data_IF_870587998728
#
_entry.id   IF_870587998728
#
_cell.length_a   1.000
_cell.length_b   1.000
_cell.length_c   1.000
_cell.angle_alpha   90.00
_cell.angle_beta   90.00
_cell.angle_gamma   90.00
#
_symmetry.space_group_name_H-M   'P 1'
#
loop_
_entity.id
_entity.type
_entity.pdbx_description
1 polymer ?
#
# COMPACT_ATOMS: atom_id res chain seq x y z
N UNK A 1 2.93 -9.30 -30.13
CA UNK A 1 2.89 -8.82 -29.26
C UNK A 1 1.67 -8.45 -28.66
N UNK A 2 1.00 -8.26 -27.13
CA UNK A 2 -0.34 -8.02 -27.16
C UNK A 2 -0.54 -6.88 -27.49
N UNK A 3 -1.78 -6.23 -28.16
CA UNK A 3 -1.80 -4.43 -28.60
C UNK A 3 -2.52 -4.02 -27.09
N UNK A 4 -1.91 -2.85 -27.35
CA UNK A 4 -2.27 -2.30 -26.15
C UNK A 4 -3.84 -2.18 -25.74
N UNK A 5 -4.49 -2.13 -26.48
CA UNK A 5 -5.80 -2.78 -26.27
C UNK A 5 -6.47 -3.94 -25.14
N UNK A 6 -5.49 -4.75 -25.65
CA UNK A 6 -5.48 -6.23 -24.21
C UNK A 6 -5.30 -5.62 -22.99
N UNK A 7 -4.35 -4.38 -22.22
CA UNK A 7 -4.35 -3.95 -21.56
C UNK A 7 -5.26 -2.96 -20.87
N UNK A 8 -6.54 -2.45 -21.28
CA UNK A 8 -7.43 -1.75 -21.38
C UNK A 8 -8.45 -2.48 -20.74
N UNK A 9 -8.99 -2.36 -19.65
CA UNK A 9 -9.90 -3.19 -18.43
C UNK A 9 -11.11 -3.62 -19.65
N UNK A 10 -11.74 -4.51 -19.49
CA UNK A 10 -13.14 -4.59 -20.18
C UNK A 10 -14.00 -3.30 -19.70
N UNK A 11 -15.23 -2.94 -20.78
CA UNK A 11 -16.01 -1.88 -20.52
C UNK A 11 -17.00 -2.20 -19.34
N UNK A 12 -16.65 -1.70 -18.00
CA UNK A 12 -17.59 -1.99 -17.04
C UNK A 12 -17.01 -0.81 -15.69
N UNK A 13 -17.30 -1.43 -14.68
CA UNK A 13 -16.85 -0.49 -13.04
C UNK A 13 -15.55 -0.57 -13.11
N UNK A 14 -14.84 -0.97 -13.85
CA UNK A 14 -12.92 -0.90 -13.81
C UNK A 14 -12.74 0.13 -14.19
N UNK A 15 -13.12 0.41 -15.40
CA UNK A 15 -12.56 1.81 -15.81
C UNK A 15 -12.58 3.41 -15.16
N UNK A 16 -13.84 3.75 -14.68
CA UNK A 16 -13.70 4.80 -13.52
C UNK A 16 -12.75 4.38 -12.73
N UNK A 17 -12.78 3.15 -11.97
CA UNK A 17 -11.63 2.81 -11.10
C UNK A 17 -10.45 3.46 -11.08
N UNK A 18 -9.92 2.84 -12.21
CA UNK A 18 -8.85 2.98 -12.87
C UNK A 18 -8.79 4.15 -13.52
N UNK A 19 -9.52 5.19 -13.68
CA UNK A 19 -9.13 6.69 -13.72
C UNK A 19 -8.97 7.22 -12.42
N UNK A 20 -10.00 7.02 -11.43
CA UNK A 20 -9.46 7.40 -9.98
C UNK A 20 -8.23 6.69 -9.50
N UNK A 21 -7.42 5.63 -9.86
CA UNK A 21 -6.01 5.48 -9.51
C UNK A 21 -4.93 6.29 -10.52
N UNK A 22 -5.51 6.43 -11.69
CA UNK A 22 -4.52 7.20 -12.33
C UNK A 22 -4.37 8.75 -11.80
N UNK A 23 -5.77 9.47 -11.64
CA UNK A 23 -5.55 10.49 -11.03
C UNK A 23 -5.41 10.92 -9.96
N UNK A 24 -5.72 10.09 -8.66
CA UNK A 24 -5.54 10.31 -7.49
C UNK A 24 -4.18 10.13 -7.78
N UNK A 25 -3.00 9.31 -7.98
CA UNK A 25 -1.60 8.69 -8.15
C UNK A 25 -1.23 9.99 -9.14
N UNK A 26 -1.62 10.76 -9.87
CA UNK A 26 -0.39 12.17 -10.29
C UNK A 26 -0.63 12.80 -9.43
N UNK A 27 -1.56 13.46 -8.80
CA UNK A 27 -1.43 14.20 -7.38
C UNK A 27 -0.77 13.63 -6.44
N UNK A 28 -0.36 12.62 -6.26
CA UNK A 28 0.40 11.86 -5.26
C UNK A 28 2.00 12.06 -6.02
N UNK A 29 2.01 11.88 -6.98
CA UNK A 29 3.54 12.16 -7.45
C UNK A 29 3.76 13.51 -7.17
N UNK A 30 3.12 14.41 -7.53
CA UNK A 30 3.57 16.09 -7.76
C UNK A 30 3.70 16.32 -6.47
N UNK A 31 2.62 15.93 -5.48
CA UNK A 31 3.10 16.63 -3.79
C UNK A 31 4.16 15.67 -3.34
N UNK A 32 4.47 14.55 -3.44
CA UNK A 32 5.94 14.27 -3.25
C UNK A 32 7.18 14.31 -3.47
N UNK A 33 6.82 14.80 -4.84
CA UNK A 33 8.19 15.67 -5.47
C UNK A 33 8.16 16.71 -4.89
N UNK A 34 7.55 17.34 -5.27
CA UNK A 34 7.76 19.34 -5.13
C UNK A 34 6.90 19.19 -3.71
N UNK A 35 6.30 18.82 -2.90
CA UNK A 35 5.98 19.65 -1.83
C UNK A 35 6.98 20.11 -0.78
N UNK A 36 7.77 19.33 -0.65
CA UNK A 36 8.94 19.79 0.11
C UNK A 36 9.49 21.05 0.29
N UNK A 37 9.84 21.52 -1.30
CA UNK A 37 10.32 22.42 -1.84
C UNK A 37 9.13 23.28 -1.23
N UNK A 38 8.19 23.08 -1.85
CA UNK A 38 7.08 24.21 -1.33
C UNK A 38 7.08 24.91 -0.06
N UNK A 39 7.40 23.67 1.04
CA UNK A 39 7.39 24.34 2.89
C UNK A 39 8.71 24.85 2.91
N UNK A 40 9.70 24.69 2.61
CA UNK A 40 10.98 24.86 2.30
C UNK A 40 11.20 26.31 1.88
N UNK A 41 10.84 26.45 0.47
CA UNK A 41 11.03 28.33 -0.20
C UNK A 41 9.39 28.80 -0.26
N UNK A 42 8.87 28.20 0.00
CA UNK A 42 7.20 29.00 -0.01
C UNK A 42 7.10 29.55 1.70
N UNK A 43 6.52 28.65 2.16
CA UNK A 43 6.35 28.93 3.72
C UNK A 43 7.56 28.99 4.45
N UNK A 44 8.84 29.12 3.92
CA UNK A 44 9.92 29.20 5.17
C UNK A 44 10.53 28.65 6.11
N UNK A 45 9.65 26.87 6.32
CA UNK A 45 10.36 26.13 7.14
C UNK A 45 11.54 25.19 6.87
N UNK A 46 12.19 25.22 7.78
CA UNK A 46 13.47 24.09 7.73
C UNK A 46 13.37 22.75 7.32
N UNK A 47 13.90 21.99 6.59
CA UNK A 47 13.75 20.99 6.02
C UNK A 47 13.75 19.64 7.16
N UNK A 48 14.52 20.35 8.56
CA UNK A 48 13.92 19.41 9.94
C UNK A 48 12.48 19.80 10.38
N UNK A 49 11.89 20.61 10.41
CA UNK A 49 10.61 20.89 10.80
C UNK A 49 9.46 20.10 9.65
N UNK A 50 10.00 20.09 8.39
CA UNK A 50 8.95 19.64 7.71
C UNK A 50 9.03 18.41 7.63
N UNK A 51 10.27 17.75 8.00
CA UNK A 51 10.24 16.19 8.28
C UNK A 51 9.56 15.43 10.05
N UNK A 52 10.27 16.74 10.58
CA UNK A 52 9.38 16.65 12.21
C UNK A 52 7.73 16.09 12.03
N UNK A 53 7.32 17.38 10.95
CA UNK A 53 5.88 17.59 11.13
C UNK A 53 4.88 16.41 10.07
N UNK A 54 5.59 15.91 9.03
CA UNK A 54 5.06 14.83 8.12
C UNK A 54 5.27 13.51 9.41
N UNK A 55 6.59 13.50 10.41
CA UNK A 55 6.32 12.22 11.28
C UNK A 55 5.27 12.11 11.85
N UNK A 56 4.73 13.26 12.85
CA UNK A 56 3.93 13.57 13.65
C UNK A 56 2.67 13.30 12.90
N UNK A 57 2.54 13.25 11.67
CA UNK A 57 1.34 13.18 10.93
C UNK A 57 1.22 11.75 10.82
N UNK A 58 2.44 11.16 10.52
CA UNK A 58 2.44 9.60 10.07
C UNK A 58 1.98 8.77 11.63
N UNK A 59 2.27 9.21 12.60
CA UNK A 59 2.12 8.83 13.84
C UNK A 59 0.38 9.07 13.90
N UNK A 60 -0.19 10.33 13.74
CA UNK A 60 -1.48 10.31 13.90
C UNK A 60 -2.45 9.33 12.93
N UNK A 61 -1.70 9.20 11.72
CA UNK A 61 -2.40 8.07 11.20
C UNK A 61 -2.58 6.86 11.36
N UNK A 62 -1.53 6.17 12.12
CA UNK A 62 -1.38 5.02 12.37
C UNK A 62 -3.34 3.79 13.44
N UNK A 63 -3.71 4.93 13.98
CA UNK A 63 -5.10 4.74 14.41
C UNK A 63 -6.42 4.96 13.96
N UNK A 64 -6.08 5.57 12.30
CA UNK A 64 -7.15 6.16 11.57
C UNK A 64 -8.00 4.59 10.49
N UNK A 65 -7.09 3.71 10.20
CA UNK A 65 -7.27 2.66 9.01
C UNK A 65 -8.17 1.92 9.49
N UNK A 66 -8.57 1.64 10.89
CA UNK A 66 -9.51 0.85 11.28
C UNK A 66 -10.96 1.61 11.51
N UNK A 67 -10.95 2.58 11.47
CA UNK A 67 -12.12 3.50 12.10
C UNK A 67 -12.75 3.38 10.90
N UNK A 68 -11.91 4.10 10.10
CA UNK A 68 -12.32 4.44 8.48
C UNK A 68 -12.72 3.06 7.65
N UNK A 69 -12.12 1.60 8.36
CA UNK A 69 -13.15 0.83 7.50
C UNK A 69 -14.04 0.12 8.11
N UNK A 70 -14.12 0.63 9.12
CA UNK A 70 -15.51 -0.03 9.84
C UNK A 70 -16.58 1.21 9.52
N UNK A 71 -16.21 2.49 9.10
CA UNK A 71 -17.54 3.88 8.49
C UNK A 71 -17.56 2.84 7.29
N UNK A 72 -16.58 2.34 6.15
CA UNK A 72 -16.91 2.18 5.04
C UNK A 72 -17.66 0.83 5.00
N UNK A 73 -17.91 -0.01 6.05
CA UNK A 73 -18.79 -1.03 6.40
C UNK A 73 -20.34 -0.64 6.22
N UNK A 74 -19.84 0.41 6.56
CA UNK A 74 -21.61 1.12 7.11
C UNK A 74 -22.29 1.83 6.02
N UNK A 75 -21.41 2.54 5.07
CA UNK A 75 -21.78 3.97 4.38
C UNK A 75 -21.79 3.52 2.87
N UNK A 76 -22.56 3.75 2.03
CA UNK A 76 -22.15 3.60 0.43
C UNK A 76 -20.78 3.79 -0.10
N UNK A 77 -19.81 3.14 -0.06
CA UNK A 77 -18.33 3.21 -0.09
C UNK A 77 -18.28 4.11 -1.43
N UNK A 78 -18.57 4.23 -2.11
CA UNK A 78 -18.18 5.02 -3.41
C UNK A 78 -19.07 6.56 -2.68
N UNK A 79 -20.00 6.83 -2.26
CA UNK A 79 -20.07 8.27 -1.83
C UNK A 79 -18.91 8.53 -1.05
N UNK A 80 -18.86 7.46 0.39
CA UNK A 80 -17.51 8.32 1.37
C UNK A 80 -16.65 8.49 0.38
N UNK A 81 -16.01 7.72 -0.44
CA UNK A 81 -14.75 8.10 -1.37
C UNK A 81 -14.71 9.19 -1.88
N UNK A 82 -15.74 9.59 -2.89
CA UNK A 82 -16.30 10.89 -3.41
C UNK A 82 -15.94 11.87 -2.10
N UNK A 83 -16.75 11.78 -1.03
CA UNK A 83 -16.71 12.93 0.42
C UNK A 83 -15.11 13.13 0.88
N UNK A 84 -14.27 12.06 1.00
CA UNK A 84 -13.05 12.17 1.30
C UNK A 84 -11.76 12.74 0.46
N UNK A 85 -11.83 12.18 -1.08
CA UNK A 85 -11.35 13.17 -1.88
C UNK A 85 -11.71 14.58 -1.88
N UNK A 86 -13.31 15.00 -1.91
CA UNK A 86 -13.23 16.34 -1.65
C UNK A 86 -12.33 16.71 -0.35
N UNK A 87 -12.64 16.45 0.53
CA UNK A 87 -12.29 16.49 1.88
C UNK A 87 -10.31 16.91 1.65
N UNK A 88 -10.12 15.91 1.35
CA UNK A 88 -7.98 15.98 0.66
C UNK A 88 -8.10 16.97 0.04
N UNK A 89 -8.84 17.51 -1.60
CA UNK A 89 -8.98 18.90 -2.15
C UNK A 89 -9.13 19.89 -1.25
N UNK A 90 -10.08 19.85 -0.33
CA UNK A 90 -10.06 21.13 0.62
C UNK A 90 -9.19 21.64 1.36
N UNK A 91 -8.23 20.42 2.38
CA UNK A 91 -7.13 20.46 3.04
C UNK A 91 -5.89 20.82 1.91
N UNK A 92 -5.69 20.38 1.13
CA UNK A 92 -4.57 21.01 0.16
C UNK A 92 -4.69 21.79 -0.33
N UNK A 93 -6.09 22.51 -0.60
CA UNK A 93 -6.12 24.25 -0.71
C UNK A 93 -5.45 25.36 0.74
N UNK A 94 -5.36 24.62 1.82
CA UNK A 94 -5.01 25.26 3.30
C UNK A 94 -3.60 25.45 2.91
N UNK A 95 -3.00 24.83 2.57
CA UNK A 95 -1.30 24.65 2.62
C UNK A 95 -0.68 25.94 2.12
N UNK A 96 -1.03 26.88 1.11
CA UNK A 96 -0.47 27.77 0.42
C UNK A 96 -1.49 29.02 1.62
N UNK A 97 -2.07 28.88 2.78
CA UNK A 97 -2.39 29.54 3.90
C UNK A 97 -1.54 29.68 5.15
N UNK A 98 -0.97 28.38 4.77
CA UNK A 98 0.32 28.14 6.09
C UNK A 98 0.94 28.95 5.96
N UNK A 99 1.44 29.57 7.02
CA UNK A 99 2.69 30.72 7.62
C UNK A 99 3.37 30.30 9.03
N UNK A 100 3.00 28.92 9.57
CA UNK A 100 3.64 28.74 11.16
C UNK A 100 3.62 27.29 10.86
N UNK A 101 5.16 26.52 11.89
CA UNK A 101 5.00 25.13 12.03
C UNK A 101 3.96 24.78 12.75
N UNK A 102 3.69 24.95 13.55
CA UNK A 102 2.04 24.72 14.13
C UNK A 102 1.00 24.75 13.16
N UNK A 103 0.76 25.60 12.37
CA UNK A 103 -0.56 25.09 11.04
C UNK A 103 -0.18 24.25 10.09
N UNK A 104 1.36 24.31 9.58
CA UNK A 104 1.75 23.53 8.96
C UNK A 104 1.37 21.63 9.64
N UNK A 105 2.03 21.22 10.78
CA UNK A 105 1.55 20.30 11.86
C UNK A 105 0.26 20.15 11.46
N UNK A 106 -0.92 21.00 12.11
CA UNK A 106 -2.20 20.74 11.80
C UNK A 106 -2.81 20.11 10.47
N UNK A 107 -2.21 21.12 9.39
CA UNK A 107 -2.80 20.95 8.17
C UNK A 107 -2.32 19.33 7.42
N UNK A 108 -0.94 19.40 7.63
CA UNK A 108 -0.38 17.75 7.54
C UNK A 108 -1.16 16.98 7.79
N UNK A 109 -1.32 16.06 9.61
CA UNK A 109 -2.22 15.57 10.45
C UNK A 109 -3.36 15.29 9.91
N UNK A 110 -3.94 16.52 9.54
CA UNK A 110 -5.40 16.45 8.70
C UNK A 110 -5.32 15.96 7.22
N UNK A 111 -4.38 16.34 6.36
CA UNK A 111 -4.64 15.91 5.44
C UNK A 111 -3.75 14.22 5.18
N UNK A 112 -2.88 13.91 5.86
CA UNK A 112 -2.29 12.74 6.34
C UNK A 112 -3.60 11.23 6.88
N UNK A 113 -4.60 12.12 7.27
CA UNK A 113 -5.61 10.77 8.24
C UNK A 113 -6.99 10.85 6.90
N UNK A 114 -7.04 12.30 6.12
CA UNK A 114 -8.04 11.99 4.67
C UNK A 114 -7.45 10.84 3.92
N UNK A 115 -5.65 11.28 3.26
CA UNK A 115 -4.59 10.20 2.55
C UNK A 115 -5.15 8.95 2.93
N UNK A 116 -5.15 8.07 4.19
CA UNK A 116 -5.22 7.13 4.52
C UNK A 116 -6.54 6.99 4.52
N UNK A 117 -7.44 7.64 5.32
CA UNK A 117 -9.18 7.18 4.90
C UNK A 117 -9.45 7.12 3.81
N UNK A 118 -8.70 8.05 2.38
CA UNK A 118 -9.19 7.58 0.92
C UNK A 118 -8.43 6.05 0.47
N UNK A 119 -7.08 5.78 0.92
CA UNK A 119 -6.57 4.54 0.87
C UNK A 119 -7.23 3.45 1.30
N UNK A 120 -8.10 3.53 2.45
CA UNK A 120 -8.57 2.07 3.36
C UNK A 120 -10.19 2.21 2.20
N UNK A 121 -10.92 2.76 2.34
CA UNK A 121 -12.33 3.36 1.53
C UNK A 121 -11.82 2.64 0.06
N UNK A 122 -11.15 3.00 -0.42
CA UNK A 122 -10.62 2.85 -1.78
C UNK A 122 -9.96 1.20 -2.18
N UNK A 123 -9.50 0.49 -1.22
CA UNK A 123 -9.38 -0.88 -1.11
C UNK A 123 -11.01 -1.13 -0.86
N UNK A 124 -11.38 -1.12 -0.11
CA UNK A 124 -13.07 -1.67 0.06
C UNK A 124 -13.59 -1.78 -0.89
N UNK A 125 -14.16 -0.33 -1.46
CA UNK A 125 -14.91 0.03 -3.15
C UNK A 125 -13.91 -1.19 -4.43
N UNK A 126 -13.00 -0.99 -4.46
CA UNK A 126 -12.07 -2.02 -5.09
C UNK A 126 -12.43 -3.75 -4.66
N UNK A 127 -12.56 -4.22 -3.97
CA UNK A 127 -13.31 -5.00 -3.42
C UNK A 127 -14.45 -5.02 -3.55
N UNK A 128 -15.32 -4.82 -3.80
CA UNK A 128 -16.52 -4.59 -3.81
C UNK A 128 -16.95 -4.07 -5.48
N UNK A 129 -16.07 -3.72 -6.14
CA UNK A 129 -16.17 -3.57 -7.71
C UNK A 129 -15.64 -4.40 -8.75
N UNK A 130 -14.65 -5.25 -7.80
CA UNK A 130 -14.03 -6.35 -8.51
C UNK A 130 -14.76 -7.97 -8.37
N UNK A 131 -15.11 -8.72 -9.46
CA UNK A 131 -15.25 -9.90 -9.24
C UNK A 131 -14.25 -10.75 -8.43
N UNK A 132 -14.14 -11.92 -7.74
CA UNK A 132 -13.61 -12.44 -6.45
C UNK A 132 -12.48 -13.23 -7.19
N UNK A 133 -12.71 -14.05 -8.68
CA UNK A 133 -12.25 -14.32 -9.70
C UNK A 133 -11.05 -13.31 -10.24
N UNK A 134 -11.63 -12.42 -10.42
CA UNK A 134 -10.54 -11.15 -10.85
C UNK A 134 -9.82 -10.43 -10.08
N UNK A 135 -10.62 -10.14 -8.56
CA UNK A 135 -9.69 -9.31 -7.88
C UNK A 135 -8.19 -9.27 -7.53
N UNK A 136 -7.19 -9.91 -7.59
CA UNK A 136 -5.88 -9.99 -7.65
C UNK A 136 -5.17 -9.41 -9.16
N UNK A 137 -5.90 -10.28 -10.30
CA UNK A 137 -5.00 -9.59 -11.10
C UNK A 137 -5.59 -7.68 -11.33
N UNK A 138 -7.34 -7.73 -11.42
CA UNK A 138 -7.34 -6.64 -11.03
C UNK A 138 -6.50 -5.29 -10.24
N UNK A 139 -6.50 -5.72 -8.79
CA UNK A 139 -5.64 -4.73 -8.30
C UNK A 139 -4.00 -5.04 -8.52
N UNK A 140 -3.88 -5.76 -9.25
CA UNK A 140 -2.15 -6.07 -10.10
C UNK A 140 -2.22 -5.09 -11.19
N UNK A 141 -3.43 -5.00 -11.78
CA UNK A 141 -3.63 -4.01 -12.96
C UNK A 141 -3.62 -2.23 -12.02
N UNK A 142 -4.79 -2.13 -11.26
CA UNK A 142 -4.46 -0.65 -10.66
C UNK A 142 -3.15 -0.73 -9.77
N UNK A 143 -2.19 -0.94 -9.12
CA UNK A 143 -1.35 -0.81 -9.16
C UNK A 143 -0.12 -0.88 -9.87
N UNK A 144 -0.16 -0.89 -11.45
CA UNK A 144 0.48 -0.63 -12.13
C UNK A 144 0.08 0.50 -13.25
N UNK A 145 -0.81 0.98 -13.14
CA UNK A 145 -1.99 2.26 -13.55
C UNK A 145 -1.41 3.34 -12.20
N UNK A 146 -1.51 2.82 -10.86
CA UNK A 146 -0.96 4.13 -10.06
C UNK A 146 0.35 4.09 -10.41
N UNK A 147 1.39 3.54 -10.25
CA UNK A 147 2.97 3.35 -10.79
C UNK A 147 3.06 4.48 -11.60
N UNK A 148 2.49 4.55 -12.80
CA UNK A 148 1.92 4.95 -13.97
C UNK A 148 1.79 6.70 -13.63
N UNK A 149 0.93 6.95 -12.91
CA UNK A 149 0.65 8.03 -12.73
C UNK A 149 1.05 8.90 -11.78
N UNK A 150 1.76 8.37 -10.52
CA UNK A 150 2.83 8.61 -9.99
C UNK A 150 4.38 9.10 -10.51
N UNK A 151 4.62 8.50 -11.37
CA UNK A 151 5.68 8.58 -12.29
C UNK A 151 5.87 9.74 -12.76
N UNK A 152 4.41 9.92 -13.80
CA UNK A 152 3.62 10.94 -14.51
C UNK A 152 3.64 12.44 -13.64
N UNK A 153 2.96 12.64 -12.43
CA UNK A 153 3.04 13.80 -11.70
C UNK A 153 4.10 13.82 -11.20
N UNK A 154 4.94 12.64 -10.79
CA UNK A 154 6.49 13.43 -10.09
C UNK A 154 7.69 14.02 -11.47
N UNK A 155 7.44 13.55 -12.47
CA UNK A 155 8.19 13.83 -13.30
C UNK A 155 7.58 15.97 -13.98
N UNK A 156 6.27 15.85 -13.80
CA UNK A 156 5.50 16.98 -14.14
C UNK A 156 5.72 18.24 -12.68
N UNK A 157 5.94 17.39 -11.48
CA UNK A 157 6.35 18.35 -10.54
C UNK A 157 8.04 18.64 -10.88
N UNK A 158 8.67 17.93 -11.27
CA UNK A 158 10.59 18.11 -11.89
C UNK A 158 10.57 19.08 -12.42
N UNK A 159 9.51 19.03 -13.31
CA UNK A 159 9.58 20.07 -14.29
C UNK A 159 9.04 21.69 -14.06
N UNK A 160 7.88 21.46 -13.97
CA UNK A 160 7.64 22.45 -12.87
C UNK A 160 8.35 23.05 -11.76
N UNK A 161 9.24 22.48 -11.69
CA UNK A 161 10.36 22.87 -10.47
C UNK A 161 11.87 23.58 -10.67
N UNK A 162 11.69 23.43 -12.10
CA UNK A 162 12.66 23.27 -12.76
C UNK A 162 13.11 25.00 -12.53
N UNK A 163 12.82 25.81 -13.08
CA UNK A 163 12.44 27.82 -12.76
C UNK A 163 13.00 27.69 -11.64
N UNK A 164 12.75 27.20 -10.24
CA UNK A 164 12.77 27.32 -8.91
C UNK A 164 11.70 28.78 -8.63
N UNK A 165 10.26 29.02 -9.41
CA UNK A 165 9.95 30.03 -9.01
C UNK A 165 9.03 29.68 -7.79
N UNK A 166 8.64 30.36 -7.09
CA UNK A 166 7.12 30.28 -6.17
C UNK A 166 6.34 30.16 -6.67
N UNK A 167 5.66 30.44 -7.52
CA UNK A 167 4.15 30.06 -8.47
C UNK A 167 4.31 28.39 -8.67
N UNK A 168 5.24 28.56 -9.24
CA UNK A 168 5.28 26.97 -9.74
C UNK A 168 5.29 25.70 -8.59
N UNK A 169 6.42 26.33 -6.93
CA UNK A 169 5.83 25.37 -5.85
C UNK A 169 4.23 25.62 -5.62
N UNK A 170 3.85 26.93 -5.52
CA UNK A 170 1.81 26.69 -5.21
C UNK A 170 1.60 25.46 -6.06
N UNK A 171 1.51 25.96 -7.49
CA UNK A 171 0.89 25.46 -8.46
C UNK A 171 0.66 23.60 -8.37
N UNK A 172 1.93 23.18 -8.04
CA UNK A 172 2.32 21.74 -7.42
C UNK A 172 1.63 21.17 -6.43
N UNK A 173 1.43 22.18 -5.04
CA UNK A 173 0.37 21.83 -4.44
C UNK A 173 -1.30 22.42 -5.08
N UNK A 174 -1.50 22.82 -5.48
CA UNK A 174 -2.61 23.33 -6.07
C UNK A 174 -3.14 21.81 -6.99
N UNK A 175 -1.93 21.85 -7.95
CA UNK A 175 -2.83 20.40 -8.96
C UNK A 175 -2.99 19.35 -8.70
N UNK A 176 -1.76 19.33 -6.70
CA UNK A 176 -2.64 17.86 -5.60
C UNK A 176 -3.95 18.34 -5.82
N UNK A 177 -4.53 19.53 -5.09
CA UNK A 177 -5.79 20.13 -4.66
C UNK A 177 -6.55 19.30 -5.53
N UNK A 178 -6.56 19.57 -7.40
CA UNK A 178 -7.39 19.63 -7.98
C UNK A 178 -7.55 18.26 -8.63
N UNK A 179 -6.04 17.56 -8.34
CA UNK A 179 -6.03 15.89 -9.00
C UNK A 179 -6.87 15.22 -8.05
N UNK A 180 -7.43 15.22 -6.56
CA UNK A 180 -8.37 14.85 -5.97
C UNK A 180 -10.14 15.12 -6.08
N UNK A 181 -10.22 16.49 -6.56
CA UNK A 181 -11.41 16.81 -6.81
C UNK A 181 -11.66 16.13 -8.29
N UNK A 182 -10.46 16.27 -9.63
CA UNK A 182 -10.96 15.42 -10.97
C UNK A 182 -11.12 13.75 -9.91
N UNK A 183 -10.48 13.30 -9.09
CA UNK A 183 -10.76 11.84 -8.90
C UNK A 183 -12.11 11.24 -8.32
N UNK A 184 -12.67 12.55 -7.51
CA UNK A 184 -13.31 12.37 -6.57
C UNK A 184 -14.66 12.37 -8.19
N UNK A 185 -14.58 13.28 -9.14
CA UNK A 185 -15.94 13.15 -10.42
C UNK A 185 -15.61 11.92 -11.32
N UNK A 186 -14.06 10.93 -10.87
CA UNK A 186 -14.38 10.08 -11.95
C UNK A 186 -14.90 8.68 -11.29
N UNK A 187 -15.21 8.41 -9.68
CA UNK A 187 -16.42 8.12 -9.34
C UNK A 187 -17.82 7.79 -9.25
N UNK A 188 -18.42 9.29 -9.91
CA UNK A 188 -19.41 8.94 -10.48
C UNK A 188 -20.27 8.65 -10.94
N UNK A 189 -19.97 7.79 -12.31
CA UNK A 189 -20.26 6.79 -13.04
C UNK A 189 -20.29 5.60 -12.18
N UNK A 190 -19.86 4.86 -11.74
CA UNK A 190 -19.65 4.14 -10.75
C UNK A 190 -21.49 3.47 -9.93
N UNK A 191 -22.15 2.76 -10.24
CA UNK A 191 -23.15 2.68 -9.50
C UNK A 191 -22.80 2.54 -7.80
N UNK A 192 -23.94 3.09 -7.51
CA UNK A 192 -24.12 2.93 -5.88
C UNK A 192 -23.67 1.29 -5.31
N UNK A 193 -22.79 1.60 -4.09
CA UNK A 193 -22.28 0.23 -3.33
C UNK A 193 -22.35 0.62 -1.68
N UNK A 194 -23.74 0.16 -1.71
CA UNK A 194 -24.26 -0.16 -0.48
C UNK A 194 -23.79 -0.89 0.56
N UNK A 195 -23.72 -0.66 1.84
CA UNK A 195 -23.05 -1.37 2.75
C UNK A 195 -23.89 -2.87 2.91
N UNK A 196 -23.17 -4.03 2.77
CA UNK A 196 -23.71 -5.53 3.18
C UNK A 196 -24.16 -5.51 4.48
N UNK A 197 -25.42 -6.12 4.63
CA UNK A 197 -26.00 -6.31 5.76
C UNK A 197 -25.37 -7.51 6.76
N UNK A 198 -24.86 -7.11 7.85
CA UNK A 198 -24.12 -8.58 8.66
C UNK A 198 -25.28 -9.77 8.85
N UNK A 199 -25.31 -10.66 8.43
CA UNK A 199 -26.31 -11.97 8.80
C UNK A 199 -26.72 -11.67 10.24
N UNK A 200 -27.98 -12.36 10.37
CA UNK A 200 -28.58 -12.23 11.75
C UNK A 200 -27.21 -13.14 12.50
N UNK A 201 -26.89 -13.70 14.02
CA UNK A 201 -26.12 -14.34 14.64
C UNK A 201 -25.19 -14.26 14.44
N UNK A 202 -24.49 -13.77 13.41
CA UNK A 202 -22.56 -13.28 13.34
C UNK A 202 -22.56 -12.96 14.37
N UNK A 203 -21.28 -12.82 14.78
CA UNK A 203 -21.07 -12.74 16.07
C UNK A 203 -19.70 -11.08 15.76
N UNK A 204 -20.77 -10.24 17.01
CA UNK A 204 -19.83 -8.60 16.49
C UNK A 204 -18.61 -8.73 16.71
N UNK A 205 -17.89 -9.66 16.70
CA UNK A 205 -16.24 -9.73 17.13
C UNK A 205 -15.51 -8.51 16.82
N UNK A 206 -14.55 -8.23 16.98
CA UNK A 206 -13.60 -6.56 15.61
C UNK A 206 -13.04 -8.05 14.91
N UNK A 207 -12.35 -7.04 14.15
CA UNK A 207 -11.32 -7.81 13.33
C UNK A 207 -10.09 -7.87 14.16
N UNK A 208 -9.77 -6.92 15.00
CA UNK A 208 -8.67 -7.16 15.68
C UNK A 208 -8.69 -8.18 17.11
N UNK A 209 -9.72 -8.44 17.31
CA UNK A 209 -9.85 -9.57 17.80
C UNK A 209 -9.72 -11.08 17.21
N UNK A 210 -9.52 -11.17 15.81
CA UNK A 210 -9.25 -12.46 15.00
C UNK A 210 -7.26 -12.54 14.54
N UNK A 211 -7.16 -12.98 16.12
CA UNK A 211 -5.32 -13.51 16.24
C UNK A 211 -4.86 -13.79 15.04
N UNK A 212 -5.46 -15.00 14.45
CA UNK A 212 -4.49 -15.30 13.21
C UNK A 212 -4.67 -14.48 12.49
N UNK A 213 -5.52 -13.51 11.91
CA UNK A 213 -5.53 -12.73 11.05
C UNK A 213 -5.05 -11.53 11.84
N UNK A 214 -4.44 -10.61 12.60
CA UNK A 214 -3.77 -10.14 13.11
C UNK A 214 -2.29 -10.38 13.01
N UNK A 215 -1.92 -11.76 13.39
CA UNK A 215 -0.64 -12.29 13.02
C UNK A 215 -0.10 -12.10 11.42
N UNK A 216 -1.24 -12.76 10.57
CA UNK A 216 -0.64 -12.46 9.20
C UNK A 216 -0.84 -11.08 8.88
N UNK A 217 -1.74 -9.78 9.55
CA UNK A 217 -1.09 -8.87 9.40
C UNK A 217 0.22 -8.28 9.46
N UNK A 218 0.61 -9.12 10.69
CA UNK A 218 1.87 -8.68 11.08
C UNK A 218 3.18 -9.24 10.48
N UNK A 219 3.06 -10.56 9.62
CA UNK A 219 3.80 -11.02 8.68
C UNK A 219 4.03 -10.05 7.45
N UNK A 220 2.92 -9.98 7.39
CA UNK A 220 2.90 -9.25 5.81
C UNK A 220 3.61 -7.85 6.07
N UNK A 221 3.44 -6.96 7.44
CA UNK A 221 4.31 -5.81 7.65
C UNK A 221 5.68 -5.90 7.32
N UNK A 222 6.10 -7.04 8.29
CA UNK A 222 7.35 -7.34 8.36
C UNK A 222 7.65 -8.01 6.80
N UNK A 223 7.54 -8.26 5.61
CA UNK A 223 7.41 -8.45 4.45
C UNK A 223 7.27 -6.98 3.73
N UNK A 224 6.84 -6.06 4.28
CA UNK A 224 6.69 -5.21 3.58
C UNK A 224 7.66 -3.81 3.50
N UNK A 225 8.82 -4.05 4.40
CA UNK A 225 9.53 -3.44 4.89
C UNK A 225 11.00 -3.93 3.84
N UNK A 226 10.52 -4.08 2.84
CA UNK A 226 11.22 -4.34 1.70
C UNK A 226 11.43 -3.28 0.59
N UNK A 227 10.16 -2.32 0.79
CA UNK A 227 10.24 -1.07 0.29
C UNK A 227 10.91 0.16 0.88
N UNK A 228 11.25 0.17 1.95
CA UNK A 228 12.20 0.54 2.76
C UNK A 228 13.90 0.05 2.46
N UNK A 229 14.12 -0.74 2.11
CA UNK A 229 15.28 -1.04 1.41
C UNK A 229 15.59 -0.74 0.68
N UNK A 230 14.74 -0.37 -0.72
CA UNK A 230 15.04 0.13 -1.84
C UNK A 230 15.40 1.47 -2.05
N UNK A 231 14.80 2.19 -1.40
CA UNK A 231 13.72 3.97 -0.86
C UNK A 231 14.90 4.69 0.12
N UNK A 232 15.54 3.72 1.04
CA UNK A 232 15.94 4.50 1.77
C UNK A 232 17.87 3.54 2.45
N UNK A 233 17.53 2.26 2.80
CA UNK A 233 18.89 1.62 3.19
C UNK A 233 20.13 1.29 1.84
N UNK A 234 19.09 1.08 0.67
CA UNK A 234 20.64 0.94 -0.62
C UNK A 234 21.16 2.47 -0.97
N UNK A 235 20.70 3.56 -1.05
CA UNK A 235 20.69 4.61 -1.31
C UNK A 235 21.83 5.19 -0.45
N UNK A 236 21.25 5.13 1.41
CA UNK A 236 22.05 5.13 2.23
C UNK A 236 23.58 4.05 2.30
N UNK A 237 23.27 2.89 1.86
CA UNK A 237 24.67 2.46 1.85
C UNK A 237 25.97 2.68 0.66
N UNK A 238 25.04 3.24 -0.50
CA UNK A 238 25.86 3.70 -1.50
C UNK A 238 26.18 4.90 -1.17
N UNK A 239 25.24 5.52 -0.30
CA UNK A 239 26.80 7.61 -0.63
C UNK A 239 27.43 6.97 0.99
N UNK A 240 27.34 6.36 1.48
CA UNK A 240 28.16 6.32 2.91
C UNK A 240 29.39 5.33 2.44
N UNK A 241 29.62 5.11 1.41
CA UNK A 241 31.00 4.41 0.86
C UNK A 241 31.26 3.41 -0.34
N UNK A 242 32.31 2.22 -0.26
CA UNK A 242 32.68 1.41 -1.25
C UNK A 242 32.75 2.26 -2.74
N UNK A 243 33.40 3.58 -2.88
CA UNK A 243 33.26 4.00 -4.31
C UNK A 243 32.26 3.42 -5.49
N UNK A 244 31.43 3.15 -5.07
CA UNK A 244 29.73 3.00 -5.96
C UNK A 244 29.35 4.58 -6.58
N UNK A 245 29.41 4.43 -8.09
CA UNK A 245 28.44 5.96 -8.70
C UNK A 245 27.37 6.22 -8.14
N UNK A 246 26.92 7.42 -7.04
CA UNK A 246 25.74 7.48 -6.48
C UNK A 246 24.45 7.52 -7.43
N UNK A 247 24.26 7.74 -8.37
CA UNK A 247 23.51 8.05 -9.63
C UNK A 247 23.41 6.37 -9.66
N UNK A 248 23.77 5.31 -9.48
CA UNK A 248 23.07 4.00 -9.37
C UNK A 248 21.62 3.42 -7.79
N UNK A 249 22.00 4.71 -7.06
CA UNK A 249 20.44 4.64 -6.06
C UNK A 249 19.34 5.18 -6.87
N UNK A 250 19.56 6.12 -7.61
CA UNK A 250 18.39 6.35 -8.56
C UNK A 250 18.10 5.37 -9.40
N UNK A 251 18.94 5.14 -10.39
CA UNK A 251 18.54 3.76 -11.28
C UNK A 251 17.57 2.26 -10.67
N UNK A 252 18.79 1.89 -9.56
CA UNK A 252 17.65 0.90 -8.69
C UNK A 252 16.69 1.32 -8.78
N UNK A 253 16.09 2.65 -8.31
CA UNK A 253 14.73 2.86 -7.89
C UNK A 253 13.94 3.19 -9.12
N UNK A 254 14.20 2.88 -10.39
CA UNK A 254 13.62 3.47 -11.84
C UNK A 254 13.65 1.92 -12.23
N UNK A 255 14.63 1.08 -12.38
CA UNK A 255 14.40 -0.41 -12.74
C UNK A 255 13.77 -1.21 -11.97
N UNK A 256 13.36 -0.84 -10.70
CA UNK A 256 12.00 -2.12 -9.96
C UNK A 256 11.20 -0.77 -10.50
N UNK A 257 11.04 0.38 -10.42
CA UNK A 257 9.52 0.87 -10.97
C UNK A 257 8.99 0.43 -12.45
N UNK A 258 9.72 0.31 -13.19
CA UNK A 258 9.53 -0.10 -14.44
C UNK A 258 9.74 -2.01 -14.57
N UNK A 259 9.87 -2.48 -14.04
CA UNK A 259 9.76 -4.00 -13.58
C UNK A 259 8.54 -4.25 -12.91
N UNK A 260 8.10 -3.42 -11.82
CA UNK A 260 6.69 -3.61 -11.58
C UNK A 260 5.78 -3.23 -12.26
N UNK A 261 5.68 -2.01 -13.18
CA UNK A 261 4.83 -1.84 -14.26
C UNK A 261 4.62 -3.05 -15.22
N UNK A 262 5.73 -3.76 -15.48
CA UNK A 262 5.83 -4.68 -16.47
C UNK A 262 5.20 -5.82 -16.02
N UNK A 263 5.31 -6.32 -15.02
CA UNK A 263 5.87 -7.41 -14.46
C UNK A 263 4.41 -8.23 -13.38
N UNK A 264 4.31 -6.90 -12.80
CA UNK A 264 2.98 -7.04 -11.52
C UNK A 264 1.88 -7.85 -12.24
N UNK A 265 1.41 -7.28 -12.67
CA UNK A 265 0.18 -8.62 -13.54
C UNK A 265 0.19 -9.88 -13.53
N UNK A 266 1.98 -10.10 -14.21
CA UNK A 266 1.82 -11.56 -14.61
C UNK A 266 2.12 -12.25 -13.53
N UNK A 267 3.09 -11.45 -12.23
CA UNK A 267 3.46 -12.29 -10.90
C UNK A 267 2.31 -12.66 -10.14
N UNK A 268 0.82 -11.66 -10.42
CA UNK A 268 -0.11 -11.87 -9.56
C UNK A 268 -0.74 -13.20 -9.93
N UNK A 269 -0.90 -13.62 -11.19
CA UNK A 269 -1.33 -15.08 -11.31
C UNK A 269 -1.44 -16.11 -10.16
N UNK A 270 -2.49 -16.37 -10.23
CA UNK A 270 -2.45 -17.69 -8.82
C UNK A 270 -2.29 -17.35 -7.19
N UNK A 271 -2.53 -16.32 -7.12
CA UNK A 271 -2.53 -15.73 -5.77
C UNK A 271 -4.07 -15.06 -5.69
N UNK A 272 -5.03 -15.83 -6.11
CA UNK A 272 -6.61 -14.97 -6.43
C UNK A 272 -7.06 -15.82 -4.97
N UNK A 273 -6.76 -16.89 -4.50
CA UNK A 273 -6.61 -17.70 -3.24
C UNK A 273 -6.10 -17.11 -2.03
N UNK A 274 -6.72 -17.76 -0.98
CA UNK A 274 -5.79 -17.30 0.58
C UNK A 274 -4.64 -18.46 0.44
N UNK A 275 -4.75 -19.38 -0.22
CA UNK A 275 -3.73 -20.89 -0.25
C UNK A 275 -2.99 -20.00 -1.27
N UNK A 276 -2.85 -19.62 -2.62
CA UNK A 276 -1.99 -18.96 -3.77
C UNK A 276 -1.59 -17.74 -3.00
N UNK A 277 -1.80 -16.79 -2.33
CA UNK A 277 -1.52 -16.00 -1.21
C UNK A 277 -0.50 -16.27 -0.48
N UNK A 278 -0.99 -17.22 0.10
CA UNK A 278 -0.05 -17.73 1.50
C UNK A 278 1.29 -18.31 0.89
N UNK A 279 1.13 -19.26 -0.50
CA UNK A 279 2.23 -19.65 -1.09
C UNK A 279 2.95 -18.27 -1.77
N UNK A 280 2.24 -17.55 -2.42
CA UNK A 280 2.97 -16.26 -3.14
C UNK A 280 4.24 -15.68 -1.95
N UNK A 281 3.32 -15.43 -0.90
CA UNK A 281 4.17 -14.59 0.11
C UNK A 281 5.31 -15.33 0.70
N UNK A 282 5.69 -16.72 0.98
CA UNK A 282 6.36 -17.70 1.08
C UNK A 282 7.23 -17.08 0.16
N UNK A 283 7.02 -17.44 -1.74
CA UNK A 283 7.86 -16.98 -2.08
C UNK A 283 8.67 -15.73 -2.29
N UNK A 284 7.86 -15.09 -1.73
CA UNK A 284 8.25 -13.20 -1.64
C UNK A 284 9.42 -13.47 -0.50
N UNK A 285 8.73 -13.93 0.96
CA UNK A 285 10.30 -14.22 1.78
C UNK A 285 11.37 -15.17 1.10
N UNK A 286 11.51 -15.65 0.44
CA UNK A 286 12.71 -16.27 -0.08
C UNK A 286 13.41 -15.35 -0.66
N UNK A 287 13.13 -14.66 -1.77
CA UNK A 287 13.43 -14.01 -2.48
C UNK A 287 13.67 -12.41 -1.54
N UNK A 288 12.91 -11.78 -1.12
CA UNK A 288 13.73 -11.08 -0.41
C UNK A 288 14.98 -11.41 0.62
N UNK A 289 14.79 -12.57 1.32
CA UNK A 289 16.16 -12.86 2.29
C UNK A 289 17.18 -13.39 0.97
N UNK A 290 17.17 -13.87 0.18
CA UNK A 290 18.42 -13.93 -1.06
C UNK A 290 18.76 -12.42 -1.31
N UNK A 291 17.74 -11.49 -1.55
CA UNK A 291 18.08 -9.95 -1.94
C UNK A 291 18.77 -9.37 -0.80
N UNK A 292 18.64 -9.52 0.69
CA UNK A 292 19.36 -9.06 1.86
C UNK A 292 20.61 -10.14 1.95
N UNK A 293 20.63 -11.18 1.11
CA UNK A 293 22.49 -11.98 1.37
C UNK A 293 23.11 -11.38 0.55
N UNK A 294 22.28 -11.12 -1.18
CA UNK A 294 23.10 -10.41 -1.98
C UNK A 294 23.59 -8.91 -1.64
N UNK A 295 22.76 -7.96 -0.49
CA UNK A 295 23.34 -6.86 -0.50
C UNK A 295 24.01 -7.12 0.76
N UNK A 296 24.39 -8.07 1.93
CA UNK A 296 25.28 -8.56 2.96
C UNK A 296 26.80 -8.62 2.23
N UNK A 297 26.76 -9.09 1.05
CA UNK A 297 27.85 -9.88 0.35
C UNK A 297 28.65 -8.43 -0.77
N UNK A 298 27.25 -7.85 -1.09
CA UNK A 298 27.98 -6.43 -1.49
C UNK A 298 28.78 -5.56 -0.75
N UNK A 299 28.11 -6.15 0.60
CA UNK A 299 28.34 -4.85 1.76
C UNK A 299 29.80 -5.21 2.09
N UNK A 300 30.46 -6.68 2.16
CA UNK A 300 31.90 -7.45 2.70
C UNK A 300 32.69 -7.51 1.62
N UNK A 301 32.65 -6.78 0.23
CA UNK A 301 33.06 -6.30 -0.49
C UNK A 301 33.83 -5.10 -1.01
N UNK A 302 34.96 -5.07 -1.06
CA UNK A 302 35.87 -3.60 -1.23
C UNK A 302 35.90 -3.30 -2.22
N UNK A 303 35.94 -3.75 -3.41
CA UNK A 303 36.32 -3.46 -5.32
C UNK A 303 34.35 -2.81 -5.26
N UNK A 304 34.89 -2.28 -6.40
CA UNK A 304 32.98 -1.60 -6.78
C UNK A 304 32.35 -1.99 -8.05
N UNK A 305 33.25 -2.76 -9.19
CA UNK A 305 32.85 -4.02 -9.96
C UNK A 305 31.79 -5.39 -9.70
N UNK A 306 32.30 -6.03 -8.63
CA UNK A 306 31.87 -7.24 -7.98
C UNK A 306 30.40 -6.46 -7.09
N UNK A 307 30.16 -5.94 -6.40
CA UNK A 307 29.63 -4.94 -5.40
C UNK A 307 28.12 -4.40 -6.17
N UNK A 308 28.83 -3.50 -6.81
CA UNK A 308 27.34 -3.20 -8.50
C UNK A 308 26.89 -4.77 -8.43
N UNK A 309 27.47 -5.21 -9.08
CA UNK A 309 27.11 -7.16 -9.83
C UNK A 309 26.24 -7.49 -9.18
N UNK A 310 26.31 -7.73 -7.59
CA UNK A 310 25.82 -7.99 -6.46
C UNK A 310 24.40 -7.43 -6.28
N UNK A 311 24.64 -6.38 -5.83
CA UNK A 311 23.29 -5.32 -5.83
C UNK A 311 22.62 -4.92 -7.08
N UNK A 312 22.97 -5.30 -8.11
CA UNK A 312 21.96 -5.76 -9.55
C UNK A 312 21.04 -6.69 -8.84
N UNK A 313 21.47 -7.69 -8.73
CA UNK A 313 21.51 -9.25 -8.66
C UNK A 313 20.29 -9.45 -7.27
N UNK A 314 20.59 -8.43 -6.60
CA UNK A 314 19.77 -8.13 -5.14
C UNK A 314 18.45 -7.21 -5.05
N UNK A 315 19.06 -6.36 -6.07
CA UNK A 315 17.43 -5.68 -6.25
C UNK A 315 16.33 -6.08 -7.62
N UNK A 316 16.97 -7.05 -8.02
CA UNK A 316 16.00 -8.04 -8.84
C UNK A 316 15.53 -8.99 -7.96
N UNK A 317 15.94 -9.43 -7.26
CA UNK A 317 15.54 -10.31 -6.11
C UNK A 317 14.46 -9.50 -4.96
N UNK A 318 15.13 -7.97 -4.65
CA UNK A 318 13.82 -7.55 -4.10
C UNK A 318 12.47 -6.99 -4.77
N UNK A 319 12.51 -6.61 -6.02
CA UNK A 319 11.81 -6.47 -6.86
C UNK A 319 10.73 -7.47 -7.08
N UNK A 320 11.61 -8.95 -7.46
CA UNK A 320 10.42 -10.05 -7.35
C UNK A 320 9.79 -10.43 -6.33
N UNK A 321 10.27 -10.24 -4.68
CA UNK A 321 10.31 -10.23 -3.88
C UNK A 321 8.59 -9.54 -3.83
N UNK A 322 8.79 -8.14 -3.61
CA UNK A 322 7.77 -6.91 -4.06
C UNK A 322 7.01 -7.46 -4.57
N UNK A 323 6.94 -7.89 -5.50
CA UNK A 323 5.41 -7.92 -6.59
C UNK A 323 4.90 -9.06 -6.27
N UNK A 324 5.51 -10.67 -5.33
CA UNK A 324 4.74 -11.64 -4.85
C UNK A 324 4.23 -11.16 -3.70
N UNK A 325 5.22 -10.65 -2.72
CA UNK A 325 4.03 -10.08 -0.99
C UNK A 325 3.33 -9.58 -1.58
N UNK A 326 3.38 -8.41 -2.59
CA UNK A 326 2.11 -7.47 -2.91
C UNK A 326 0.56 -8.45 -3.48
N UNK A 327 1.37 -9.33 -4.11
CA UNK A 327 0.08 -10.33 -4.67
C UNK A 327 -0.69 -11.58 -3.63
N UNK A 328 0.08 -11.95 -2.64
CA UNK A 328 -0.21 -13.10 -1.70
C UNK A 328 -1.01 -11.61 -0.63
N UNK A 329 -0.63 -10.70 -0.49
CA UNK A 329 -0.98 -9.70 0.14
C UNK A 329 -2.50 -9.25 0.00
N UNK A 330 -2.53 -9.61 -1.31
CA UNK A 330 -4.50 -8.85 -1.45
C UNK A 330 -4.61 -10.00 -1.97
N UNK A 331 -4.92 -11.48 -1.95
CA UNK A 331 -4.98 -12.96 -2.20
C UNK A 331 -5.33 -13.06 -0.24
N UNK A 332 -4.68 -12.60 0.29
CA UNK A 332 -5.00 -13.03 1.49
C UNK A 332 -6.03 -12.28 2.41
N UNK A 333 -5.65 -10.63 2.42
CA UNK A 333 -6.56 -9.98 3.34
C UNK A 333 -7.98 -9.79 2.50
N UNK A 334 -8.25 -10.14 1.54
CA UNK A 334 -9.58 -9.82 0.48
C UNK A 334 -10.04 -11.23 0.83
N UNK A 335 -8.97 -12.57 0.79
CA UNK A 335 -10.06 -14.03 0.83
C UNK A 335 -10.00 -14.27 2.05
N UNK A 336 -10.14 -13.59 3.34
CA UNK A 336 -10.60 -13.72 4.70
C UNK A 336 -11.07 -12.59 5.36
N UNK A 337 -11.02 -11.62 4.42
CA UNK A 337 -12.59 -10.26 5.10
C UNK A 337 -13.70 -10.55 4.31
N UNK A 338 -14.28 -11.04 5.53
CA UNK A 338 -16.00 -11.26 5.59
C UNK A 338 -16.67 -10.35 4.52
N UNK A 339 -17.37 -10.54 3.85
CA UNK A 339 -18.31 -8.90 2.90
C UNK A 339 -19.03 -8.09 3.65
N UNK A 340 -19.45 -8.83 5.08
CA UNK A 340 -20.10 -7.38 5.46
C UNK A 340 -19.23 -7.10 6.75
N UNK A 341 -18.23 -6.88 6.75
CA UNK A 341 -16.89 -6.32 7.50
C UNK A 341 -15.70 -6.20 7.00
N UNK A 342 -15.86 -6.24 5.19
CA UNK A 342 -14.49 -6.39 4.20
C UNK A 342 -13.59 -5.19 4.92
N UNK A 343 -14.19 -3.62 4.98
CA UNK A 343 -13.68 -2.21 5.30
C UNK A 343 -12.77 -2.53 6.73
N UNK A 344 -13.33 -3.08 7.98
CA UNK A 344 -12.78 -3.17 9.21
C UNK A 344 -11.59 -3.99 8.50
N UNK A 345 -11.47 -5.42 7.92
CA UNK A 345 -10.86 -6.37 7.82
C UNK A 345 -9.26 -4.99 7.00
N UNK A 346 -9.51 -4.90 6.51
CA UNK A 346 -8.67 -4.25 5.33
C UNK A 346 -8.21 -2.79 5.86
N UNK A 347 -9.05 -2.42 6.71
CA UNK A 347 -8.17 -1.55 7.71
C UNK A 347 -6.98 -1.83 8.90
N UNK A 348 -7.52 -3.45 9.07
CA UNK A 348 -6.55 -3.61 10.42
C UNK A 348 -5.70 -4.17 9.42
N UNK A 349 -5.96 -5.31 8.46
CA UNK A 349 -4.54 -5.35 7.07
C UNK A 349 -3.74 -4.23 6.78
N UNK A 350 -4.22 -2.79 6.66
CA UNK A 350 -3.89 -1.78 6.59
C UNK A 350 -2.59 -1.18 7.55
N UNK A 351 -2.62 -1.80 9.05
CA UNK A 351 -1.63 -1.40 9.81
C UNK A 351 -0.45 -2.14 9.79
N UNK A 352 -0.09 -3.23 8.74
CA UNK A 352 0.90 -4.25 8.97
C UNK A 352 1.73 -2.95 7.94
N UNK A 353 0.90 -2.58 6.89
CA UNK A 353 2.05 -1.70 6.12
C UNK A 353 2.26 -0.16 6.90
N UNK A 354 1.38 0.33 7.80
CA UNK A 354 1.82 1.41 8.49
C UNK A 354 3.05 0.63 9.90
N UNK A 355 2.94 -0.08 9.77
CA UNK A 355 3.58 -1.12 10.92
C UNK A 355 5.98 -0.92 9.72
N UNK A 356 5.77 -1.40 8.73
CA UNK A 356 6.83 -1.33 7.87
C UNK A 356 7.04 0.29 7.68
N UNK A 357 6.48 1.18 7.79
CA UNK A 357 6.33 2.41 7.58
C UNK A 357 7.06 3.41 8.82
N UNK A 358 6.91 2.50 9.81
CA UNK A 358 7.20 3.31 10.97
C UNK A 358 8.70 2.65 11.77
N UNK A 359 8.55 0.95 11.72
CA UNK A 359 9.70 0.24 11.68
C UNK A 359 10.77 0.25 10.57
N UNK A 360 10.31 -0.29 9.74
CA UNK A 360 11.42 -0.38 8.47
C UNK A 360 12.71 0.58 8.24
N UNK A 361 12.57 2.55 8.59
CA UNK A 361 13.40 2.61 8.61
C UNK A 361 14.48 2.53 9.56
N UNK A 362 14.36 2.70 10.85
CA UNK A 362 14.85 2.21 11.80
C UNK A 362 15.44 0.71 11.73
N UNK A 363 15.35 0.17 11.59
CA UNK A 363 15.47 -1.23 11.37
C UNK A 363 16.45 -1.43 10.53
N UNK A 364 16.15 -0.64 9.00
CA UNK A 364 17.09 -0.98 7.91
C UNK A 364 18.22 -0.25 7.83
N UNK A 365 18.01 0.82 8.76
CA UNK A 365 19.33 1.95 8.98
C UNK A 365 20.31 1.23 10.20
N UNK A 366 19.99 1.39 10.85
CA UNK A 366 20.22 0.17 12.42
C UNK A 366 21.11 -1.32 11.91
N UNK A 367 20.51 -2.01 11.55
CA UNK A 367 20.59 -3.33 11.53
C UNK A 367 21.30 -3.07 9.86
N UNK A 368 20.94 -3.02 9.34
CA UNK A 368 21.32 -3.18 7.80
C UNK A 368 22.66 -2.24 7.47
N UNK A 369 22.65 -0.91 7.96
CA UNK A 369 23.56 -0.58 7.36
C UNK A 369 24.93 -0.60 8.68
N UNK A 370 23.71 -0.46 9.74
CA UNK A 370 25.03 0.18 10.65
C UNK A 370 25.60 -0.96 11.16
N UNK A 371 25.38 -2.51 11.31
CA UNK A 371 25.68 -3.68 11.47
C UNK A 371 26.35 -4.67 9.82
N UNK A 372 26.04 -3.27 9.26
CA UNK A 372 26.69 -4.39 7.47
C UNK A 372 26.10 -5.77 7.56
N UNK A 373 27.06 -6.78 7.33
CA UNK A 373 26.68 -7.85 6.75
C UNK A 373 25.86 -8.42 7.67
N UNK A 374 26.51 -8.77 9.04
CA UNK A 374 25.64 -9.40 9.97
C UNK A 374 24.23 -8.98 9.91
N UNK A 375 23.96 -7.80 10.22
CA UNK A 375 23.02 -6.91 10.12
C UNK A 375 21.53 -7.41 8.94
N UNK A 376 22.27 -7.77 7.48
CA UNK A 376 21.63 -7.53 6.77
C UNK A 376 21.01 -9.18 6.82
N UNK A 377 22.16 -9.89 7.27
CA UNK A 377 21.35 -11.69 7.09
C UNK A 377 20.22 -11.76 8.00
N UNK A 378 20.62 -11.03 9.35
CA UNK A 378 19.37 -10.93 10.02
C UNK A 378 18.12 -10.52 9.75
N UNK A 379 18.28 -9.54 8.75
CA UNK A 379 16.77 -9.15 7.93
C UNK A 379 16.40 -10.41 7.14
N UNK A 380 17.29 -10.59 6.30
CA UNK A 380 17.48 -11.78 5.95
C UNK A 380 16.12 -13.19 6.35
N UNK A 381 16.77 -13.38 7.84
CA UNK A 381 16.02 -14.02 8.59
C UNK A 381 14.54 -13.66 9.00
N UNK A 382 14.23 -12.63 8.99
CA UNK A 382 12.98 -12.09 9.36
C UNK A 382 12.16 -12.54 8.54
N UNK A 383 12.42 -11.79 6.89
CA UNK A 383 11.91 -12.29 5.52
C UNK A 383 11.60 -13.79 5.48
N UNK A 384 12.73 -14.39 5.57
CA UNK A 384 12.40 -15.97 5.17
C UNK A 384 11.55 -16.35 6.20
N UNK A 385 11.52 -16.43 7.76
CA UNK A 385 11.14 -16.90 8.98
C UNK A 385 9.12 -16.35 8.81
N UNK A 386 9.05 -14.95 8.33
CA UNK A 386 7.95 -14.30 8.16
C UNK A 386 7.34 -15.38 7.31
N UNK A 387 8.04 -15.49 5.79
CA UNK A 387 7.22 -15.88 4.61
C UNK A 387 7.20 -17.46 4.90
N UNK A 388 7.77 -17.93 5.65
CA UNK A 388 7.39 -19.82 5.71
C UNK A 388 6.24 -19.38 7.45
N UNK A 389 5.92 -18.74 8.31
CA UNK A 389 5.10 -18.68 8.84
C UNK A 389 3.17 -17.66 8.13
N UNK A 390 3.58 -17.40 7.21
CA UNK A 390 2.29 -17.18 6.41
C UNK A 390 1.35 -18.46 6.24
N UNK A 391 2.29 -19.51 5.53
CA UNK A 391 1.10 -20.67 4.99
C UNK A 391 0.92 -21.34 6.62
N UNK A 392 1.17 -21.77 7.29
CA UNK A 392 0.42 -22.24 8.18
C UNK A 392 -0.42 -21.55 8.77
N UNK A 393 -0.62 -20.59 9.12
CA UNK A 393 -1.23 -19.02 9.87
C UNK A 393 -2.70 -19.27 8.61
N UNK A 394 -2.27 -18.95 7.29
CA UNK A 394 -3.41 -19.08 6.62
C UNK A 394 -4.42 -19.70 6.32
N UNK A 395 -3.65 -20.91 6.41
CA UNK A 395 -4.01 -22.35 6.42
C UNK A 395 -5.25 -22.20 7.77
N UNK A 396 -4.76 -21.97 8.61
CA UNK A 396 -5.77 -21.70 10.00
C UNK A 396 -6.55 -21.38 10.19
N UNK A 397 -6.58 -19.66 9.79
CA UNK A 397 -7.33 -18.30 9.77
C UNK A 397 -8.06 -19.22 8.53
N UNK A 398 -8.09 -19.95 7.25
CA UNK A 398 -9.22 -20.16 6.75
C UNK A 398 -9.74 -21.72 7.25
N UNK A 399 -9.55 -23.12 7.75
CA UNK A 399 -10.14 -23.39 8.52
C UNK A 399 -11.32 -22.79 9.94
N UNK A 400 -11.18 -21.86 10.51
CA UNK A 400 -11.21 -21.19 11.50
C UNK A 400 -13.07 -21.11 10.78
N UNK A 401 -12.89 -19.93 9.86
CA UNK A 401 -13.68 -19.76 8.61
C UNK A 401 -14.55 -20.21 8.03
N UNK A 402 -14.08 -21.49 7.41
CA UNK A 402 -14.75 -22.73 6.77
C UNK A 402 -15.89 -23.65 8.26
N UNK A 403 -15.12 -23.53 9.46
CA UNK A 403 -16.34 -23.94 10.12
C UNK A 403 -17.43 -23.02 11.19
N UNK A 404 -17.07 -21.72 11.14
CA UNK A 404 -18.00 -20.73 11.40
C UNK A 404 -19.13 -20.85 10.18
N UNK A 405 -19.08 -20.61 9.25
CA UNK A 405 -19.64 -20.98 8.05
C UNK A 405 -20.62 -21.81 7.99
N UNK A 406 -19.83 -23.42 8.39
CA UNK A 406 -20.72 -24.44 8.65
C UNK A 406 -21.80 -24.32 9.97
N UNK A 407 -21.50 -23.46 10.96
CA UNK A 407 -21.89 -23.59 12.20
C UNK A 407 -23.53 -22.22 12.02
N UNK A 408 -23.25 -21.28 10.90
CA UNK A 408 -24.11 -20.16 10.92
C UNK A 408 -24.98 -21.29 9.78
N UNK A 409 -25.12 -21.61 8.93
CA UNK A 409 -25.46 -22.27 7.98
C UNK A 409 -26.46 -23.72 8.48
N UNK A 410 -25.59 -24.44 9.84
CA UNK A 410 -26.54 -25.18 10.40
C UNK A 410 -27.90 -24.28 11.22
N UNK A 411 -27.56 -23.31 12.03
CA UNK A 411 -28.16 -22.60 12.79
C UNK A 411 -29.49 -21.82 11.77
N UNK A 412 -29.26 -21.67 10.55
CA UNK A 412 -30.53 -21.22 9.94
C UNK A 412 -31.56 -21.80 9.39
N UNK A 413 -31.01 -23.54 8.67
CA UNK A 413 -31.21 -24.47 8.82
C UNK A 413 -32.49 -24.58 9.69
N UNK A 414 -31.86 -24.60 10.92
CA UNK A 414 -33.01 -24.97 12.16
C UNK A 414 -33.88 -23.97 12.51
N UNK A 415 -33.74 -22.77 11.94
CA UNK A 415 -34.72 -21.83 11.94
C UNK A 415 -35.87 -21.95 11.14
N UNK A 416 -35.19 -21.92 9.33
CA UNK A 416 -36.22 -22.45 8.66
C UNK A 416 -37.26 -23.97 8.84
N UNK A 417 -36.82 -24.44 9.44
CA UNK A 417 -37.37 -25.74 10.03
C UNK A 417 -37.99 -25.66 10.99
N UNK A 418 -37.95 -24.59 12.55
CA UNK A 418 -38.74 -24.39 13.55
C UNK A 418 -39.54 -23.44 13.14
N UNK A 419 -39.90 -22.66 11.73
CA UNK A 419 -40.54 -21.91 11.31
C UNK A 419 -42.12 -22.62 10.42
N UNK A 420 -41.39 -23.86 9.60
CA UNK A 420 -42.42 -24.44 8.75
C UNK A 420 -42.94 -25.50 9.66
N UNK A 421 -42.19 -25.78 10.97
CA UNK A 421 -43.13 -26.55 11.54
C UNK A 421 -43.75 -25.89 12.56
N UNK A 422 -44.06 -24.75 12.63
CA UNK A 422 -45.00 -23.84 13.66
C UNK A 422 -46.72 -23.51 12.80
N UNK A 423 -46.65 -23.87 11.59
CA UNK A 423 -47.64 -23.47 11.00
C UNK A 423 -48.57 -24.82 10.33
N UNK A 424 -48.48 -25.91 11.33
CA UNK A 424 -49.50 -26.82 11.40
C UNK A 424 -50.20 -26.84 12.33
#
# INVERSE_FOLDING_TARGET
MPSFASLLPAPGAVRPLAANYLVDSLGTGLFLTGGVAFFVHVVGLTATQVGAGFSLAGLVTLGASVPTGWLADRMDTRRLLILVHVVESLLFCLYPLVHSFLAFVLVACATSLAIRAASTVRAALTGGVLEPDRLVPGRAYLRSVFNGGFAGGSALAAWALADGSHLACELVILGNAVSYLLAALTLIPLPPLPPRPRPAGVSKKPALKDVPFVLLTLLNGLLGINGIILTLALPLMIVSGHGIPKALAGLFVTVNTLLVVVFQVRLSRGADTVEGGARAQRRAGVFLALSCVGIAAAAAVHTPAPAIVLLVVAVLLLTAGELLAMAGSWGISYGLAPDHARGEYLGVYALGMAFAETVGPAATATLGVGEGAPGWLAIAAVFLLSGLAVVPLAARAQAKRSTAGAEEAMADGREDIAAAGGTA
#
